data_IF_504600242952
#
_entry.id   IF_504600242952
#
_cell.length_a   1.000
_cell.length_b   1.000
_cell.length_c   1.000
_cell.angle_alpha   90.00
_cell.angle_beta   90.00
_cell.angle_gamma   90.00
#
_symmetry.space_group_name_H-M   'P 1'
#
loop_
_entity.id
_entity.type
_entity.pdbx_description
1 polymer ?
#
# COMPACT_ATOMS: atom_id res chain seq x y z
N UNK A 1 -19.83 -8.41 11.60
CA UNK A 1 -19.52 -6.92 12.52
C UNK A 1 -18.44 -6.24 11.66
N UNK A 2 -18.31 -5.19 11.15
CA UNK A 2 -17.39 -4.34 10.18
C UNK A 2 -15.97 -4.56 10.98
N UNK A 3 -14.76 -5.16 11.08
CA UNK A 3 -13.86 -5.16 12.00
C UNK A 3 -13.07 -3.39 12.54
N UNK A 4 -13.69 -2.42 11.77
CA UNK A 4 -13.29 -1.70 11.76
C UNK A 4 -14.09 -0.26 12.44
N UNK A 5 -15.47 -0.78 13.06
CA UNK A 5 -16.04 0.46 13.72
C UNK A 5 -16.73 -0.44 15.35
N UNK A 6 -15.81 -0.52 16.32
CA UNK A 6 -16.64 0.52 17.44
C UNK A 6 -17.70 1.40 17.58
N UNK A 7 -18.49 1.44 18.41
CA UNK A 7 -19.61 2.67 18.91
C UNK A 7 -18.84 4.07 19.23
N UNK A 8 -17.42 4.17 18.94
CA UNK A 8 -16.62 5.40 19.40
C UNK A 8 -16.01 5.97 18.73
N UNK A 9 -15.92 5.24 17.28
CA UNK A 9 -15.38 5.65 15.86
C UNK A 9 -13.94 5.40 16.00
N UNK A 10 -13.58 5.20 17.23
CA UNK A 10 -11.95 4.45 17.04
C UNK A 10 -11.19 3.35 17.10
N UNK A 11 -10.75 3.25 15.69
CA UNK A 11 -10.13 1.52 15.36
C UNK A 11 -9.34 1.27 17.01
N UNK A 12 -9.65 0.16 17.37
CA UNK A 12 -8.82 -0.79 18.75
C UNK A 12 -8.19 -1.35 17.89
N UNK A 13 -6.94 -1.25 17.44
CA UNK A 13 -5.88 -2.57 16.75
C UNK A 13 -5.26 -3.48 17.82
N UNK A 14 -5.68 -3.30 18.87
CA UNK A 14 -5.17 -3.81 20.31
C UNK A 14 -6.46 -5.37 20.54
N UNK A 15 -6.84 -5.44 20.13
CA UNK A 15 -7.91 -6.92 19.81
C UNK A 15 -7.29 -7.96 19.02
N UNK A 16 -6.75 -8.72 19.59
CA UNK A 16 -6.07 -9.75 18.24
C UNK A 16 -7.26 -9.93 17.44
N UNK A 17 -7.38 -9.75 16.26
CA UNK A 17 -8.26 -10.63 15.48
C UNK A 17 -8.52 -11.65 15.28
N UNK A 18 -9.54 -11.96 16.29
CA UNK A 18 -10.11 -13.66 16.72
C UNK A 18 -9.13 -14.35 17.42
N UNK A 19 -9.61 -15.45 18.01
CA UNK A 19 -8.23 -16.31 18.30
C UNK A 19 -8.56 -17.37 17.47
N UNK A 20 -9.42 -17.10 16.48
CA UNK A 20 -9.42 -18.52 15.34
C UNK A 20 -8.77 -17.65 14.34
N UNK A 21 -7.52 -18.23 14.28
CA UNK A 21 -6.67 -18.27 13.08
C UNK A 21 -7.60 -19.25 11.91
N UNK A 22 -8.13 -18.20 10.86
CA UNK A 22 -8.81 -18.91 9.73
C UNK A 22 -7.88 -19.65 8.82
N UNK A 23 -8.38 -20.56 8.87
CA UNK A 23 -7.79 -21.74 7.44
C UNK A 23 -7.29 -21.04 6.25
N UNK A 24 -6.46 -20.77 5.77
CA UNK A 24 -6.19 -19.70 4.99
C UNK A 24 -5.38 -20.82 3.59
N UNK A 25 -5.63 -20.36 2.47
CA UNK A 25 -4.95 -20.19 1.13
C UNK A 25 -4.49 -19.41 0.17
N UNK A 26 -3.21 -19.78 0.16
CA UNK A 26 -2.34 -18.51 -0.51
C UNK A 26 -2.31 -19.17 -2.09
N UNK A 27 -2.88 -18.23 -2.81
CA UNK A 27 -2.60 -18.82 -4.47
C UNK A 27 -1.79 -17.82 -4.95
N UNK A 28 -0.34 -17.76 -4.98
CA UNK A 28 1.18 -17.33 -5.62
C UNK A 28 1.28 -17.60 -6.56
N UNK A 29 1.03 -16.43 -7.41
CA UNK A 29 1.90 -16.37 -9.04
C UNK A 29 3.24 -15.78 -9.33
N UNK A 30 3.75 -15.17 -7.91
CA UNK A 30 4.71 -13.88 -8.20
C UNK A 30 6.30 -14.94 -7.40
N UNK A 31 6.12 -15.18 -5.98
CA UNK A 31 7.18 -15.38 -5.23
C UNK A 31 7.44 -16.67 -5.73
N UNK A 32 8.82 -17.19 -5.38
CA UNK A 32 9.56 -18.50 -5.63
C UNK A 32 9.38 -18.93 -4.09
N UNK A 33 9.80 -20.21 -3.53
CA UNK A 33 9.80 -20.86 -2.17
C UNK A 33 10.97 -20.55 -1.71
N UNK A 34 12.16 -19.95 -2.37
CA UNK A 34 13.32 -19.70 -1.47
C UNK A 34 12.92 -18.35 -0.97
N UNK A 35 12.10 -17.11 -1.69
CA UNK A 35 12.09 -15.87 -1.30
C UNK A 35 10.74 -15.81 -0.44
N UNK A 36 9.50 -16.52 -0.20
CA UNK A 36 9.13 -16.85 0.93
C UNK A 36 9.81 -17.05 1.82
N UNK A 37 10.29 -18.24 1.98
CA UNK A 37 10.97 -18.91 3.36
C UNK A 37 12.27 -17.77 3.89
N UNK A 38 12.36 -17.27 3.02
CA UNK A 38 13.37 -15.56 3.65
C UNK A 38 12.42 -14.73 3.88
N UNK A 39 11.74 -14.25 3.30
CA UNK A 39 10.69 -13.33 3.64
C UNK A 39 9.89 -13.38 4.95
N UNK A 40 9.26 -14.50 5.30
CA UNK A 40 8.63 -15.45 6.23
C UNK A 40 9.51 -16.41 7.29
N UNK A 41 10.49 -15.88 7.44
CA UNK A 41 11.68 -17.30 8.25
C UNK A 41 11.80 -16.97 9.80
N UNK A 42 10.72 -15.40 10.35
CA UNK A 42 11.14 -15.32 11.57
C UNK A 42 9.03 -15.48 12.25
N UNK A 43 8.51 -15.31 11.17
CA UNK A 43 6.60 -15.63 11.38
C UNK A 43 6.57 -16.89 12.47
N UNK A 44 5.96 -16.51 13.35
CA UNK A 44 5.47 -17.92 14.73
C UNK A 44 4.85 -18.54 13.69
N UNK A 45 5.05 -19.90 14.32
CA UNK A 45 4.62 -21.43 14.25
C UNK A 45 3.06 -20.99 13.73
N UNK A 46 2.56 -20.57 14.77
CA UNK A 46 0.71 -20.92 14.71
C UNK A 46 0.14 -20.00 13.53
N UNK A 47 1.09 -18.81 12.88
CA UNK A 47 0.73 -18.20 11.80
C UNK A 47 0.92 -18.80 10.73
N UNK A 48 2.17 -19.38 10.53
CA UNK A 48 2.64 -20.48 9.04
C UNK A 48 1.53 -21.51 9.26
N UNK A 49 1.51 -22.15 10.04
CA UNK A 49 0.22 -23.40 10.18
C UNK A 49 -0.58 -23.07 9.53
N UNK A 50 -1.67 -22.15 9.75
CA UNK A 50 -3.08 -21.67 8.97
C UNK A 50 -2.76 -21.38 7.68
N UNK A 51 -1.52 -20.98 6.85
CA UNK A 51 -1.89 -20.56 5.66
C UNK A 51 -0.83 -22.02 5.12
N UNK A 52 -1.89 -22.25 3.86
CA UNK A 52 -0.93 -23.36 2.73
C UNK A 52 -1.12 -22.15 1.25
N UNK A 53 0.16 -22.33 0.85
CA UNK A 53 0.46 -21.51 -0.19
C UNK A 53 0.46 -22.70 -1.45
N UNK A 54 -0.19 -22.05 -2.29
CA UNK A 54 -0.35 -23.26 -3.91
C UNK A 54 0.56 -21.88 -5.21
N UNK A 55 1.42 -22.96 -5.83
CA UNK A 55 1.92 -22.53 -7.36
C UNK A 55 1.19 -22.92 -8.03
N UNK A 56 -0.64 -22.44 -8.59
CA UNK A 56 -0.96 -23.10 -9.55
C UNK A 56 0.25 -23.06 -11.32
N UNK A 57 -0.41 -23.82 -11.79
CA UNK A 57 0.34 -23.37 -13.49
C UNK A 57 -0.39 -22.15 -13.85
N UNK A 58 0.53 -21.26 -14.14
CA UNK A 58 -0.21 -19.74 -14.50
C UNK A 58 -0.37 -19.94 -16.00
N UNK A 59 -0.98 -19.06 -16.37
CA UNK A 59 -0.73 -18.81 -17.82
C UNK A 59 0.63 -18.25 -18.61
N UNK A 60 1.60 -18.24 -18.26
CA UNK A 60 3.11 -17.80 -18.47
C UNK A 60 3.12 -18.91 -19.44
N UNK A 61 2.77 -20.31 -18.78
CA UNK A 61 3.41 -21.96 -18.97
C UNK A 61 2.31 -22.34 -19.39
N UNK A 62 1.42 -21.49 -20.61
CA UNK A 62 0.12 -22.30 -21.59
C UNK A 62 -1.04 -22.53 -20.74
N UNK A 63 -1.20 -22.09 -19.62
CA UNK A 63 -2.74 -22.58 -19.29
C UNK A 63 -3.57 -21.61 -19.33
N UNK A 64 -5.13 -21.65 -20.10
CA UNK A 64 -5.68 -20.45 -20.18
C UNK A 64 -6.42 -19.89 -19.07
N UNK A 65 -6.90 -18.57 -18.90
CA UNK A 65 -7.61 -18.02 -17.80
C UNK A 65 -8.85 -19.09 -17.13
N UNK A 66 -9.89 -19.82 -17.86
CA UNK A 66 -10.23 -20.80 -17.49
C UNK A 66 -9.75 -22.12 -16.53
N UNK A 67 -8.63 -22.51 -17.10
CA UNK A 67 -8.15 -23.67 -16.50
C UNK A 67 -7.78 -22.88 -15.49
N UNK A 68 -6.65 -21.82 -15.37
CA UNK A 68 -6.32 -21.08 -14.64
C UNK A 68 -7.33 -21.47 -12.85
N UNK A 69 -8.75 -20.83 -13.10
CA UNK A 69 -9.57 -20.32 -12.52
C UNK A 69 -10.43 -22.54 -11.81
N UNK A 70 -9.97 -23.35 -12.91
CA UNK A 70 -10.34 -24.56 -12.58
C UNK A 70 -9.53 -25.16 -11.34
N UNK A 71 -8.55 -24.89 -11.86
CA UNK A 71 -7.35 -25.49 -11.13
C UNK A 71 -7.38 -24.52 -9.16
N UNK A 72 -7.10 -23.52 -9.74
CA UNK A 72 -8.15 -22.53 -8.64
C UNK A 72 -9.32 -23.47 -7.74
N UNK A 73 -10.29 -23.31 -8.17
CA UNK A 73 -11.45 -24.35 -8.02
C UNK A 73 -11.15 -25.88 -6.52
N UNK A 74 -10.31 -26.34 -7.33
CA UNK A 74 -10.05 -27.69 -7.27
C UNK A 74 -9.08 -27.78 -5.51
N UNK A 75 -8.37 -26.51 -5.71
CA UNK A 75 -7.37 -26.14 -4.50
C UNK A 75 -8.50 -25.76 -3.38
N UNK A 76 -9.72 -25.01 -3.51
CA UNK A 76 -10.81 -24.57 -2.43
C UNK A 76 -10.97 -25.99 -2.13
N UNK A 77 -11.78 -26.62 -3.08
CA UNK A 77 -12.26 -27.88 -2.48
C UNK A 77 -11.69 -28.61 -1.76
N UNK A 78 -10.37 -29.16 -2.31
CA UNK A 78 -9.28 -30.24 -1.35
C UNK A 78 -9.04 -29.52 -0.21
N UNK A 79 -8.86 -27.99 0.13
CA UNK A 79 -8.14 -27.57 1.15
C UNK A 79 -9.40 -27.12 1.78
N UNK A 80 -10.33 -26.57 1.36
CA UNK A 80 -11.63 -26.13 2.39
C UNK A 80 -11.33 -24.74 3.57
N UNK A 81 -10.66 -23.90 2.62
CA UNK A 81 -9.95 -22.52 3.19
C UNK A 81 -11.16 -21.87 3.37
N UNK A 82 -11.48 -21.25 4.47
CA UNK A 82 -12.24 -19.93 5.16
C UNK A 82 -11.77 -18.64 4.39
N UNK A 83 -10.49 -18.78 4.22
CA UNK A 83 -10.14 -17.32 3.49
C UNK A 83 -8.87 -17.76 1.90
N UNK A 84 -9.58 -17.00 0.77
CA UNK A 84 -8.38 -17.26 -0.20
C UNK A 84 -7.50 -16.19 -0.63
N UNK A 85 -6.46 -16.00 -0.32
CA UNK A 85 -5.71 -14.74 -1.00
C UNK A 85 -5.21 -15.38 -2.40
N UNK A 86 -4.94 -14.07 -3.46
CA UNK A 86 -4.78 -14.10 -4.84
C UNK A 86 -3.70 -13.38 -4.82
N UNK A 87 -2.70 -13.25 -5.43
CA UNK A 87 -1.13 -12.80 -5.39
C UNK A 87 -0.86 -13.17 -7.06
N UNK A 88 -0.89 -12.69 -8.15
CA UNK A 88 -1.66 -11.72 -8.62
C UNK A 88 -2.66 -11.62 -9.17
N UNK A 89 -3.90 -10.77 -9.64
CA UNK A 89 -4.90 -10.65 -10.65
C UNK A 89 -4.22 -10.56 -11.79
N UNK A 90 -3.43 -10.04 -12.02
CA UNK A 90 -2.60 -9.72 -13.55
C UNK A 90 -2.29 -11.29 -13.91
N UNK A 91 -1.66 -11.82 -12.99
CA UNK A 91 -1.18 -13.27 -13.66
C UNK A 91 -2.42 -14.24 -14.24
N UNK A 92 -3.80 -13.87 -13.51
CA UNK A 92 -5.03 -14.97 -13.81
C UNK A 92 -5.32 -14.10 -15.01
N UNK A 93 -4.65 -12.96 -15.22
CA UNK A 93 -5.73 -12.74 -16.71
C UNK A 93 -5.11 -12.48 -17.80
N UNK A 94 -3.57 -13.11 -17.42
CA UNK A 94 -2.49 -13.15 -18.56
C UNK A 94 -1.99 -11.87 -19.24
N UNK A 95 -2.05 -10.79 -18.21
CA UNK A 95 -1.40 -9.76 -18.79
C UNK A 95 -2.30 -8.80 -19.86
N UNK A 96 -3.63 -9.66 -20.06
CA UNK A 96 -4.84 -9.30 -21.39
C UNK A 96 -4.77 -8.43 -20.70
N UNK A 97 -5.30 -7.05 -21.22
CA UNK A 97 -6.15 -5.62 -21.43
C UNK A 97 -7.70 -5.86 -21.57
N UNK A 98 -8.22 -6.93 -21.81
CA UNK A 98 -9.16 -7.08 -22.47
C UNK A 98 -10.26 -7.30 -21.29
N UNK A 99 -10.99 -6.24 -21.47
CA UNK A 99 -12.36 -6.57 -20.39
C UNK A 99 -12.68 -7.43 -20.52
N UNK A 100 -13.13 -8.40 -21.22
CA UNK A 100 -14.02 -9.71 -21.62
C UNK A 100 -13.27 -10.56 -20.62
N UNK A 101 -11.78 -10.83 -20.46
CA UNK A 101 -11.23 -11.67 -20.16
C UNK A 101 -11.43 -11.68 -18.19
N UNK A 102 -10.88 -10.19 -18.26
CA UNK A 102 -10.73 -9.44 -16.52
C UNK A 102 -12.65 -9.90 -16.13
N UNK A 103 -13.79 -10.13 -17.34
CA UNK A 103 -15.12 -10.16 -16.62
C UNK A 103 -15.16 -11.81 -16.43
N UNK A 104 -14.78 -12.49 -16.92
CA UNK A 104 -14.60 -13.85 -17.29
C UNK A 104 -13.94 -13.96 -15.42
N UNK A 105 -13.04 -14.07 -15.86
CA UNK A 105 -12.04 -14.02 -13.86
C UNK A 105 -12.60 -13.86 -13.10
N UNK A 106 -13.26 -12.64 -13.05
CA UNK A 106 -14.20 -12.27 -11.88
C UNK A 106 -15.27 -13.04 -11.81
N UNK A 107 -16.29 -13.48 -12.43
CA UNK A 107 -17.27 -14.34 -12.43
C UNK A 107 -16.84 -15.68 -12.27
N UNK A 108 -15.90 -16.54 -12.83
CA UNK A 108 -15.33 -17.50 -11.70
C UNK A 108 -14.91 -17.61 -10.67
N UNK A 109 -14.21 -16.59 -10.17
CA UNK A 109 -13.89 -16.24 -8.85
C UNK A 109 -14.69 -16.06 -7.86
N UNK A 110 -15.93 -15.33 -8.50
CA UNK A 110 -16.87 -15.07 -7.56
C UNK A 110 -17.72 -16.18 -7.33
N UNK A 111 -17.79 -17.12 -8.43
CA UNK A 111 -18.59 -18.47 -8.16
C UNK A 111 -17.75 -19.07 -7.17
N UNK A 112 -16.59 -19.42 -7.32
CA UNK A 112 -16.17 -20.04 -6.15
C UNK A 112 -16.08 -19.24 -4.79
N UNK A 113 -16.60 -17.89 -4.77
CA UNK A 113 -16.45 -17.72 -3.40
C UNK A 113 -17.37 -17.90 -2.72
N UNK A 114 -18.95 -17.71 -4.07
CA UNK A 114 -20.29 -18.36 -3.65
C UNK A 114 -20.64 -19.66 -3.23
N UNK A 115 -19.74 -20.70 -3.99
CA UNK A 115 -20.21 -21.99 -3.58
C UNK A 115 -19.15 -22.49 -2.35
N UNK A 116 -18.90 -22.28 -2.19
CA UNK A 116 -17.49 -22.73 -1.03
C UNK A 116 -17.96 -22.05 0.34
N UNK A 117 -18.66 -20.37 0.15
CA UNK A 117 -18.99 -19.32 1.48
C UNK A 117 -17.97 -19.13 2.18
N UNK A 118 -16.85 -18.68 1.38
CA UNK A 118 -15.36 -18.19 1.65
C UNK A 118 -15.15 -16.53 1.68
N UNK A 119 -14.40 -16.08 2.22
CA UNK A 119 -13.67 -14.92 1.88
C UNK A 119 -12.57 -14.60 1.09
N UNK A 120 -12.44 -13.87 -0.48
CA UNK A 120 -11.92 -13.68 -1.03
C UNK A 120 -10.83 -12.29 -0.96
N UNK A 121 -9.63 -12.34 -1.03
CA UNK A 121 -8.73 -11.34 -0.86
C UNK A 121 -7.99 -11.25 -2.52
N UNK A 122 -8.31 -10.44 -3.39
CA UNK A 122 -7.45 -10.18 -4.56
C UNK A 122 -6.16 -9.33 -4.37
N UNK A 123 -4.90 -9.66 -4.75
CA UNK A 123 -4.19 -8.20 -4.70
C UNK A 123 -4.20 -8.12 -6.36
N UNK A 124 -3.56 -6.60 -6.68
CA UNK A 124 -3.73 -6.08 -7.71
C UNK A 124 -2.43 -4.77 -7.86
N UNK A 125 -2.44 -4.94 -9.08
CA UNK A 125 -1.09 -3.85 -9.46
C UNK A 125 -1.77 -2.41 -9.88
N UNK A 126 -1.28 -0.93 -9.19
CA UNK A 126 -1.46 -0.02 -10.10
C UNK A 126 -0.81 0.35 -11.24
N UNK A 127 -1.65 0.65 -11.88
CA UNK A 127 -0.50 1.43 -12.98
C UNK A 127 0.37 2.60 -12.77
N UNK A 128 1.36 2.63 -13.29
CA UNK A 128 2.85 3.81 -12.92
C UNK A 128 2.15 4.79 -12.87
N UNK A 129 2.61 5.25 -11.43
CA UNK A 129 1.83 6.56 -11.12
C UNK A 129 3.12 7.81 -10.76
N UNK A 130 2.40 8.38 -10.67
CA UNK A 130 4.12 10.02 -10.14
C UNK A 130 3.62 10.14 -8.69
N UNK A 131 2.82 9.63 -8.20
CA UNK A 131 2.94 9.53 -6.71
C UNK A 131 1.92 11.09 -6.39
N UNK A 132 1.79 12.31 -7.09
CA UNK A 132 1.71 13.90 -6.90
C UNK A 132 -0.12 13.51 -6.54
N UNK A 133 -0.83 12.56 -7.21
CA UNK A 133 -2.57 12.80 -7.13
C UNK A 133 -2.70 11.44 -6.14
N UNK A 134 -3.85 11.54 -5.14
CA UNK A 134 -4.52 10.64 -4.62
C UNK A 134 -4.91 9.72 -5.66
N UNK A 135 -4.63 8.18 -4.65
CA UNK A 135 -4.87 7.16 -4.88
C UNK A 135 -6.60 7.12 -5.78
N UNK A 136 -6.90 6.54 -7.23
CA UNK A 136 -8.02 6.83 -7.39
C UNK A 136 -8.21 5.29 -7.67
N UNK A 137 -9.83 4.38 -8.10
CA UNK A 137 -10.19 3.45 -8.24
C UNK A 137 -9.61 2.88 -10.42
N UNK A 138 -9.68 4.32 -10.72
CA UNK A 138 -8.95 4.26 -11.64
C UNK A 138 -7.63 4.02 -12.33
N UNK A 139 -6.79 4.50 -11.33
CA UNK A 139 -5.39 4.20 -11.07
C UNK A 139 -5.45 2.03 -11.49
N UNK A 140 -6.29 1.30 -10.61
CA UNK A 140 -6.13 -0.43 -11.07
C UNK A 140 -6.44 -0.24 -12.79
N UNK A 141 -5.64 -1.45 -12.60
CA UNK A 141 -5.56 -2.30 -14.40
C UNK A 141 -7.22 -2.49 -14.23
N UNK A 142 -7.83 -2.75 -15.30
CA UNK A 142 -9.19 -3.55 -15.25
C UNK A 142 -10.29 -2.84 -14.39
N UNK A 143 -10.19 -1.52 -13.80
CA UNK A 143 -10.88 -1.08 -12.48
C UNK A 143 -12.68 -1.61 -12.37
N UNK A 144 -12.97 -0.67 -13.83
CA UNK A 144 -14.48 -0.91 -14.11
C UNK A 144 -15.10 -1.91 -13.82
N UNK A 145 -14.16 -3.01 -14.04
CA UNK A 145 -15.01 -4.53 -13.80
C UNK A 145 -14.80 -5.31 -12.51
N UNK A 146 -13.39 -4.99 -12.33
CA UNK A 146 -13.17 -5.23 -10.53
C UNK A 146 -14.04 -5.28 -10.01
N UNK A 147 -14.07 -3.30 -9.55
CA UNK A 147 -15.39 -2.55 -9.21
C UNK A 147 -16.43 -3.60 -9.22
N UNK A 148 -17.03 -3.85 -9.94
CA UNK A 148 -18.82 -4.76 -10.03
C UNK A 148 -18.86 -5.58 -9.02
N UNK A 149 -17.82 -6.51 -8.55
CA UNK A 149 -17.68 -7.92 -7.98
C UNK A 149 -16.87 -7.60 -6.61
N UNK A 150 -16.03 -6.94 -6.32
CA UNK A 150 -15.77 -6.54 -4.93
C UNK A 150 -16.96 -5.42 -4.34
N UNK A 151 -16.79 -6.04 -2.62
CA UNK A 151 -17.18 -5.72 -1.88
C UNK A 151 -16.44 -4.46 -1.22
N UNK A 152 -15.04 -4.14 -1.25
CA UNK A 152 -14.30 -3.47 -0.47
C UNK A 152 -12.74 -3.57 -1.16
N UNK A 153 -12.60 -2.46 -1.37
CA UNK A 153 -11.30 -2.36 -2.16
C UNK A 153 -10.53 -0.91 -1.19
N UNK A 154 -9.22 -1.44 -1.39
CA UNK A 154 -8.50 -1.05 -0.01
C UNK A 154 -6.76 -0.63 -1.20
N UNK A 155 -6.54 0.40 -1.23
CA UNK A 155 -5.12 0.66 -1.72
C UNK A 155 -4.46 0.81 -0.25
N UNK A 156 -2.51 0.43 -1.13
CA UNK A 156 -1.61 0.63 0.16
C UNK A 156 -0.51 1.43 -0.96
N UNK A 157 -0.72 3.26 -0.32
CA UNK A 157 0.09 3.82 -1.42
C UNK A 157 1.87 3.87 -0.18
N UNK A 158 2.41 4.74 -1.10
CA UNK A 158 4.09 5.28 -0.15
C UNK A 158 4.00 6.53 -0.24
N UNK A 159 4.64 6.95 1.23
CA UNK A 159 4.43 8.19 1.89
C UNK A 159 6.07 9.00 1.33
N UNK A 160 5.98 9.74 0.77
CA UNK A 160 6.88 10.87 1.55
C UNK A 160 7.49 10.98 2.62
N UNK A 161 7.21 10.40 3.46
CA UNK A 161 7.90 10.79 4.92
C UNK A 161 9.00 9.48 5.47
N UNK A 162 8.64 8.60 4.51
CA UNK A 162 10.14 7.88 4.39
C UNK A 162 9.61 6.11 3.94
N UNK A 163 10.45 5.79 3.11
CA UNK A 163 10.40 4.56 2.41
C UNK A 163 9.83 3.22 3.10
N UNK A 164 9.93 3.15 4.37
CA UNK A 164 9.00 2.21 5.21
C UNK A 164 7.39 2.65 5.58
N UNK A 165 7.24 3.90 5.09
CA UNK A 165 6.34 4.53 5.82
C UNK A 165 5.18 4.20 4.59
N UNK A 166 4.23 3.70 4.90
CA UNK A 166 3.18 3.23 3.70
C UNK A 166 1.26 3.83 4.33
N UNK A 167 0.32 3.88 3.78
CA UNK A 167 -1.07 4.46 3.91
C UNK A 167 -1.36 3.19 3.42
N UNK A 168 -2.76 3.07 3.88
CA UNK A 168 -3.76 2.61 3.61
C UNK A 168 -5.00 3.27 3.12
N UNK A 169 -5.08 3.07 2.29
CA UNK A 169 -6.51 3.75 1.73
C UNK A 169 -7.89 2.97 1.09
N UNK A 170 -8.79 3.52 1.82
CA UNK A 170 -9.93 2.44 1.49
C UNK A 170 -10.47 3.42 0.34
N UNK A 171 -10.92 2.79 -0.99
CA UNK A 171 -11.27 3.18 -2.20
C UNK A 171 -12.70 3.26 -2.04
N UNK A 172 -13.00 1.78 -2.01
CA UNK A 172 -14.43 0.94 -1.74
C UNK A 172 -15.04 0.84 -0.77
N UNK A 173 -16.26 0.54 0.13
CA UNK A 173 -17.11 -0.19 0.73
C UNK A 173 -18.55 -0.26 0.24
N UNK A 174 -18.84 -1.51 0.47
CA UNK A 174 -20.39 -1.51 -0.08
C UNK A 174 -21.15 -1.54 1.57
N UNK A 175 -20.88 -1.67 2.86
CA UNK A 175 -21.58 -2.04 3.85
C UNK A 175 -21.20 -1.04 5.23
N UNK A 176 -20.56 -0.28 4.92
CA UNK A 176 -20.19 0.73 5.81
C UNK A 176 -19.48 1.96 5.25
N UNK A 177 -19.79 3.42 6.41
CA UNK A 177 -19.09 4.58 6.16
C UNK A 177 -17.79 4.23 5.39
N UNK A 178 -17.37 5.05 3.69
CA UNK A 178 -16.22 5.13 3.54
C UNK A 178 -15.21 6.17 4.33
N UNK A 179 -13.81 5.45 4.77
CA UNK A 179 -13.40 6.79 5.51
C UNK A 179 -12.51 7.60 4.89
N UNK A 180 -12.78 8.98 5.20
CA UNK A 180 -11.94 9.99 4.75
C UNK A 180 -10.46 10.08 5.13
N UNK A 181 -9.91 9.66 6.05
CA UNK A 181 -9.13 9.26 6.14
C UNK A 181 -7.70 8.50 5.47
N UNK A 182 -6.57 8.37 5.55
CA UNK A 182 -5.71 7.12 5.56
C UNK A 182 -5.34 6.53 6.81
N UNK A 183 -5.20 5.36 6.65
CA UNK A 183 -4.24 4.80 7.92
C UNK A 183 -2.83 4.46 7.75
N UNK A 184 -2.05 5.31 8.61
CA UNK A 184 -0.66 5.57 8.10
C UNK A 184 -0.16 4.18 8.84
N UNK A 185 1.23 3.68 8.59
CA UNK A 185 1.60 2.11 8.68
C UNK A 185 3.19 2.56 8.64
N UNK A 186 3.62 1.72 9.42
CA UNK A 186 5.60 1.40 9.15
C UNK A 186 5.25 0.18 9.05
N UNK A 187 6.42 -0.26 7.98
CA UNK A 187 6.47 -1.66 8.22
C UNK A 187 8.05 -1.93 8.45
N UNK A 188 7.76 -2.62 9.23
CA UNK A 188 8.75 -3.18 10.66
C UNK A 188 9.42 -4.59 9.59
N UNK A 189 10.54 -4.93 10.31
CA UNK A 189 10.62 -6.19 9.91
C UNK A 189 11.48 -7.28 11.08
N UNK A 190 11.20 -6.21 11.94
CA UNK A 190 11.57 -6.88 13.59
C UNK A 190 10.34 -6.95 14.31
N UNK A 191 9.92 -8.08 15.32
CA UNK A 191 11.06 -9.57 15.37
C UNK A 191 10.39 -10.64 13.82
N UNK A 192 9.14 -9.76 12.77
CA UNK A 192 9.02 -10.67 11.46
C UNK A 192 8.47 -9.39 10.98
N UNK A 193 8.25 -9.57 9.44
CA UNK A 193 7.53 -8.69 8.24
C UNK A 193 5.99 -8.18 8.54
N UNK A 194 5.83 -7.14 9.29
CA UNK A 194 4.81 -6.71 9.57
C UNK A 194 4.62 -5.00 9.45
N UNK A 195 3.43 -4.88 10.04
CA UNK A 195 3.15 -3.37 9.59
C UNK A 195 2.27 -2.93 10.91
N UNK A 196 3.12 -2.03 11.15
CA UNK A 196 2.59 -1.21 12.60
C UNK A 196 2.17 -0.22 12.34
N UNK A 197 0.60 0.09 13.08
CA UNK A 197 -0.16 1.79 12.99
C UNK A 197 0.32 2.69 13.49
N UNK A 198 1.02 4.03 13.02
CA UNK A 198 1.44 5.30 13.62
C UNK A 198 -0.59 5.82 13.76
N UNK A 199 -0.96 6.42 12.74
CA UNK A 199 -2.07 7.40 12.64
C UNK A 199 -3.17 7.57 11.40
N UNK A 200 -3.61 8.30 11.89
CA UNK A 200 -4.75 8.50 10.55
C UNK A 200 -4.44 10.18 10.83
N UNK A 201 -4.57 10.04 8.97
CA UNK A 201 -3.86 11.39 8.25
C UNK A 201 -4.83 11.93 7.28
N UNK A 202 -4.57 13.44 6.86
CA UNK A 202 -5.25 13.59 4.96
C UNK A 202 -3.55 12.80 4.18
N UNK A 203 -4.70 12.06 3.13
CA UNK A 203 -3.44 11.56 1.85
C UNK A 203 -2.92 12.49 1.22
N UNK A 204 -3.20 13.78 1.05
CA UNK A 204 -2.43 14.75 0.78
C UNK A 204 -0.71 15.22 1.11
N UNK A 205 -0.96 14.22 3.11
CA UNK A 205 0.05 14.70 3.28
C UNK A 205 1.47 13.56 2.55
N UNK A 206 1.19 12.63 1.97
CA UNK A 206 1.95 11.85 1.99
C UNK A 206 2.18 11.59 0.33
N UNK A 207 1.82 12.78 -0.26
CA UNK A 207 1.40 12.47 -1.68
C UNK A 207 2.74 13.86 -2.03
N UNK A 208 3.74 13.28 -2.89
CA UNK A 208 4.71 13.85 -3.42
C UNK A 208 4.16 15.42 -4.08
N UNK A 209 3.99 16.49 -3.08
CA UNK A 209 3.83 18.02 -3.55
C UNK A 209 4.95 18.29 -4.57
N UNK A 210 5.03 18.49 -5.41
CA UNK A 210 5.98 19.58 -6.01
C UNK A 210 5.88 21.36 -5.95
N UNK A 211 5.02 21.41 -4.77
CA UNK A 211 5.13 22.62 -3.75
C UNK A 211 6.11 22.52 -2.52
N UNK A 212 6.21 20.84 -1.31
CA UNK A 212 6.37 20.98 -0.35
C UNK A 212 8.27 20.09 -0.99
N UNK A 213 8.53 19.73 -2.45
CA UNK A 213 9.37 19.67 -2.97
C UNK A 213 10.68 20.73 -3.10
N UNK A 214 9.86 21.88 -2.86
CA UNK A 214 10.35 22.80 -2.87
C UNK A 214 10.76 23.82 -1.32
N UNK A 215 10.39 23.10 -0.44
CA UNK A 215 10.65 23.88 1.26
C UNK A 215 10.47 22.81 2.07
N UNK A 216 10.84 21.30 2.14
CA UNK A 216 11.09 20.66 3.35
C UNK A 216 12.68 21.00 3.68
N UNK A 217 13.09 21.97 3.92
CA UNK A 217 14.49 22.43 5.30
C UNK A 217 13.24 22.55 6.32
N UNK A 218 13.42 21.72 7.38
CA UNK A 218 13.09 21.16 8.30
C UNK A 218 13.29 22.55 9.33
N UNK A 219 12.66 22.83 10.03
CA UNK A 219 13.20 24.52 10.80
C UNK A 219 14.35 23.66 11.01
N UNK A 220 15.04 22.87 11.97
CA UNK A 220 16.77 22.92 12.27
C UNK A 220 17.46 22.72 10.88
N UNK A 221 17.17 22.24 9.90
CA UNK A 221 18.04 22.20 8.83
C UNK A 221 17.99 24.07 8.22
N UNK A 222 16.34 24.70 8.55
CA UNK A 222 17.05 25.85 7.87
C UNK A 222 17.76 26.70 8.94
N UNK A 223 18.12 26.64 10.47
CA UNK A 223 18.68 27.02 11.02
C UNK A 223 20.10 27.07 11.00
N UNK A 224 20.53 25.34 10.73
CA UNK A 224 22.01 25.37 10.21
C UNK A 224 22.09 25.81 9.05
N UNK A 225 21.30 25.89 8.02
CA UNK A 225 22.03 27.06 6.41
C UNK A 225 21.94 28.51 7.15
N UNK A 226 20.93 28.97 7.63
CA UNK A 226 21.70 30.50 8.30
C UNK A 226 22.24 30.52 9.19
N UNK A 227 23.29 29.49 10.24
CA UNK A 227 23.95 29.34 11.04
C UNK A 227 25.40 29.25 10.36
N UNK A 228 25.50 28.32 8.93
CA UNK A 228 26.32 28.04 8.13
C UNK A 228 26.75 29.52 7.14
N UNK A 229 25.70 29.80 6.77
CA UNK A 229 26.03 31.27 5.93
C UNK A 229 26.51 32.40 6.54
N UNK A 230 26.10 32.54 7.98
CA UNK A 230 26.47 33.72 8.83
C UNK A 230 28.16 33.61 9.30
N UNK A 231 28.77 32.43 9.36
CA UNK A 231 29.78 31.98 9.68
C UNK A 231 30.60 31.86 8.61
N UNK A 232 30.14 32.14 7.33
CA UNK A 232 31.06 32.93 6.02
C UNK A 232 31.03 31.69 4.90
N UNK A 233 30.29 30.76 5.25
CA UNK A 233 29.93 29.41 4.44
C UNK A 233 29.52 29.95 2.78
N UNK A 234 30.03 29.30 1.75
CA UNK A 234 29.55 29.44 0.47
C UNK A 234 27.79 29.12 0.28
N UNK A 235 27.22 28.87 -0.49
CA UNK A 235 26.08 28.41 -0.65
C UNK A 235 26.61 26.69 -1.08
N UNK A 236 27.53 26.63 -1.70
CA UNK A 236 27.93 25.69 -3.16
C UNK A 236 28.24 24.58 -1.13
N UNK A 237 29.21 24.85 -0.31
CA UNK A 237 30.02 24.57 0.94
C UNK A 237 28.42 23.80 1.43
N UNK A 238 27.52 25.12 1.93
CA UNK A 238 26.61 24.59 2.60
C UNK A 238 25.76 23.50 1.89
N UNK A 239 25.54 23.51 1.11
CA UNK A 239 24.60 22.34 0.18
C UNK A 239 25.63 21.13 0.30
N UNK A 240 26.31 20.81 0.28
CA UNK A 240 27.61 19.75 0.15
C UNK A 240 27.41 19.46 1.79
N UNK A 241 27.57 20.38 2.67
CA UNK A 241 28.07 20.02 3.96
C UNK A 241 26.29 19.28 4.64
N UNK A 242 25.10 19.85 4.33
CA UNK A 242 23.93 19.43 4.50
C UNK A 242 23.37 18.00 3.44
N UNK A 243 23.64 17.89 2.31
CA UNK A 243 23.34 17.09 1.27
C UNK A 243 22.25 17.62 0.77
N UNK A 244 22.10 18.46 0.22
CA UNK A 244 21.31 19.65 -0.32
C UNK A 244 21.56 20.39 -1.99
N UNK A 245 20.86 20.28 -2.29
CA UNK A 245 20.90 20.91 -3.78
C UNK A 245 21.22 22.88 -3.72
N UNK A 246 22.06 22.94 -4.61
CA UNK A 246 22.42 24.63 -4.43
C UNK A 246 21.47 25.46 -4.76
N UNK A 247 20.72 24.92 -5.62
CA UNK A 247 19.32 25.27 -5.78
C UNK A 247 18.46 25.65 -5.01
N UNK A 248 18.34 24.59 -3.41
CA UNK A 248 17.73 24.77 -2.46
C UNK A 248 17.95 25.89 -1.15
N UNK A 249 19.50 25.32 -0.85
CA UNK A 249 20.08 26.61 -0.06
C UNK A 249 20.24 28.31 -0.38
N UNK A 250 20.41 28.33 -1.98
CA UNK A 250 20.16 29.90 -2.47
C UNK A 250 19.01 30.27 -2.41
N UNK A 251 17.97 29.54 -2.95
CA UNK A 251 16.21 30.09 -2.79
C UNK A 251 16.16 30.61 -1.34
N UNK A 252 16.66 29.25 -0.35
CA UNK A 252 15.97 29.70 1.33
C UNK A 252 16.44 30.85 1.86
N UNK A 253 18.21 31.26 1.37
CA UNK A 253 18.54 32.39 1.82
C UNK A 253 17.85 33.82 0.74
N UNK A 254 17.54 33.58 -0.06
CA UNK A 254 17.03 34.67 -0.36
C UNK A 254 15.34 34.53 -0.36
N UNK A 255 14.96 33.90 0.27
CA UNK A 255 13.36 34.37 0.67
C UNK A 255 13.17 34.99 1.88
N UNK A 256 14.14 34.42 3.20
CA UNK A 256 14.64 34.75 3.55
C UNK A 256 15.02 36.63 4.41
N UNK A 257 15.78 36.79 3.01
CA UNK A 257 15.88 38.00 3.06
C UNK A 257 15.04 38.95 2.51
N UNK A 258 14.12 38.34 2.11
CA UNK A 258 12.99 38.89 1.16
C UNK A 258 11.68 39.54 2.64
N UNK A 259 12.11 38.72 3.31
CA UNK A 259 11.50 39.05 4.93
C UNK A 259 11.67 39.66 5.94
N UNK A 260 12.32 41.03 5.65
CA UNK A 260 12.72 42.04 6.98
C UNK A 260 11.60 42.42 7.56
N UNK A 261 11.49 41.93 8.47
CA UNK A 261 10.21 43.11 9.24
C UNK A 261 10.34 44.64 9.21
N UNK A 262 9.39 45.61 8.66
CA UNK A 262 10.08 46.80 9.32
C UNK A 262 9.92 46.99 10.45
N UNK A 263 11.08 47.16 11.30
CA UNK A 263 10.66 47.45 12.69
C UNK A 263 10.01 48.94 12.51
N UNK A 264 8.56 49.23 12.65
CA UNK A 264 8.50 50.96 12.90
C UNK A 264 8.48 51.28 14.54
N UNK A 265 9.68 51.83 14.86
CA UNK A 265 9.88 52.65 15.92
C UNK A 265 8.72 54.13 15.77
N UNK A 266 7.82 53.76 16.45
CA UNK A 266 7.06 54.73 17.55
C UNK A 266 7.47 55.07 18.67
#
# INVERSE_FOLDING_TARGET
>A
MSPFANASGLCHWEEPVSDKIRKTLCVDFELSDSQIARRYANVPDFVSCSVRRAHPVSSAHGCSPEDTIRNIEKLVEENRPELVIIDDLGALTGNAVSVSVVKKTMKGLNHIRESFELTMILVAHFRKRNGRNPIEISDIEGSSVICNYTDSIVAIGSSVEGTEIKYLKQLKTRSAQKMSEVAVMCLEDVPWLHFDFIRFDDEFNHLVNSQKSRSTITDFMGENIVRLNSEGFSIRSIAEMLGLSKSVVGRFLKDRNSYSPQLNYD
#
